data_IF_815818253077
#
_entry.id   IF_815818253077
#
_cell.length_a   1.000
_cell.length_b   1.000
_cell.length_c   1.000
_cell.angle_alpha   90.00
_cell.angle_beta   90.00
_cell.angle_gamma   90.00
#
_symmetry.space_group_name_H-M   'P 1'
#
loop_
_entity.id
_entity.type
_entity.pdbx_description
1 polymer ?
#
# COMPACT_ATOMS: atom_id res chain seq x y z
N UNK A 1 20.83 7.06 -6.04
CA UNK A 1 21.23 7.81 -5.28
C UNK A 1 21.96 7.53 -4.16
N UNK A 2 21.71 6.18 -3.39
CA UNK A 2 22.07 5.04 -3.26
C UNK A 2 23.88 5.15 -3.34
N UNK A 3 23.71 4.23 -4.58
CA UNK A 3 24.70 3.73 -5.65
C UNK A 3 25.70 4.96 -5.44
N UNK A 4 25.81 6.02 -5.46
CA UNK A 4 26.56 7.01 -5.84
C UNK A 4 26.97 7.74 -4.24
N UNK A 5 26.00 7.52 -3.37
CA UNK A 5 26.62 7.42 -2.12
C UNK A 5 27.86 6.58 -1.56
N UNK A 6 27.23 5.06 -1.96
CA UNK A 6 27.64 4.28 -1.57
C UNK A 6 29.50 4.51 -1.96
N UNK A 7 29.68 4.78 -3.55
CA UNK A 7 30.82 5.00 -4.26
C UNK A 7 31.36 6.34 -3.43
N UNK A 8 30.70 7.36 -3.46
CA UNK A 8 31.70 8.50 -2.60
C UNK A 8 31.88 7.76 -1.24
N UNK A 9 31.26 7.21 -0.34
CA UNK A 9 31.79 6.45 0.87
C UNK A 9 32.99 5.96 0.76
N UNK A 10 33.19 4.98 -0.53
CA UNK A 10 34.44 4.19 -0.78
C UNK A 10 35.23 5.01 -1.17
N UNK A 11 35.00 5.72 -1.71
CA UNK A 11 36.48 7.07 -2.21
C UNK A 11 36.64 7.38 -1.60
N UNK A 12 36.41 8.20 -0.31
CA UNK A 12 36.45 8.76 0.63
C UNK A 12 37.60 8.45 1.56
N UNK A 13 36.71 6.52 1.87
CA UNK A 13 37.61 5.69 2.70
C UNK A 13 39.49 5.02 2.07
N UNK A 14 39.06 4.88 0.47
CA UNK A 14 40.21 4.94 -0.38
C UNK A 14 41.53 6.14 -0.03
N UNK A 15 40.74 7.28 -0.68
CA UNK A 15 41.41 8.76 -0.05
C UNK A 15 41.92 9.21 1.08
N UNK A 16 41.23 7.96 2.40
CA UNK A 16 41.73 8.81 3.60
C UNK A 16 42.99 7.46 3.60
N UNK A 17 43.11 6.38 3.40
CA UNK A 17 43.70 5.28 3.41
C UNK A 17 45.11 5.67 2.69
N UNK A 18 45.16 6.24 1.06
CA UNK A 18 46.01 6.76 0.74
C UNK A 18 46.75 8.09 1.42
N UNK A 19 45.98 8.87 2.22
CA UNK A 19 46.48 10.00 2.76
C UNK A 19 47.18 9.19 4.09
N UNK A 20 46.49 8.66 5.19
CA UNK A 20 47.59 7.97 6.13
C UNK A 20 48.55 7.16 5.65
N UNK A 21 48.81 6.86 4.63
CA UNK A 21 49.45 5.89 3.99
C UNK A 21 51.02 7.00 4.45
N UNK A 22 50.83 8.06 3.53
CA UNK A 22 51.83 8.93 2.80
C UNK A 22 52.36 9.78 4.49
N UNK A 23 50.75 10.28 5.17
CA UNK A 23 51.77 10.75 5.96
C UNK A 23 50.71 10.23 7.19
N UNK A 24 51.76 9.52 7.70
CA UNK A 24 51.91 8.69 8.67
C UNK A 24 52.11 9.62 10.13
N UNK A 25 50.72 9.38 11.17
CA UNK A 25 50.02 10.04 12.21
C UNK A 25 51.18 9.57 13.46
N UNK A 26 51.90 10.98 13.69
CA UNK A 26 53.34 10.29 15.00
C UNK A 26 52.45 11.89 16.27
N UNK A 27 51.47 12.39 16.44
CA UNK A 27 50.84 12.79 17.73
C UNK A 27 49.66 11.69 18.28
N UNK A 28 49.38 12.13 19.14
CA UNK A 28 48.15 11.40 19.77
C UNK A 28 47.44 12.25 19.50
N UNK A 29 47.30 13.28 19.28
CA UNK A 29 45.90 14.22 18.62
C UNK A 29 45.55 14.40 16.89
N UNK A 30 46.59 13.80 16.34
CA UNK A 30 46.50 13.36 14.91
C UNK A 30 45.95 12.21 14.95
N UNK A 31 45.39 10.67 15.67
CA UNK A 31 45.21 9.97 15.84
C UNK A 31 43.84 10.02 15.95
N UNK A 32 43.51 11.12 17.10
CA UNK A 32 42.39 11.61 17.31
C UNK A 32 41.47 11.66 16.39
N UNK A 33 42.41 12.29 15.18
CA UNK A 33 41.03 13.15 13.98
C UNK A 33 41.11 11.69 13.66
N UNK A 34 42.29 11.10 13.34
CA UNK A 34 42.02 9.96 12.28
C UNK A 34 40.56 9.03 12.98
N UNK A 35 40.49 8.87 14.03
CA UNK A 35 39.00 7.96 14.78
C UNK A 35 38.16 9.06 14.64
N UNK A 36 37.84 9.94 14.74
CA UNK A 36 36.76 11.20 14.68
C UNK A 36 36.56 10.58 12.97
N UNK A 37 37.20 10.96 11.99
CA UNK A 37 36.94 11.07 10.44
C UNK A 37 36.48 9.45 10.38
N UNK A 38 36.88 8.26 10.66
CA UNK A 38 36.20 7.08 10.71
C UNK A 38 34.94 6.89 11.16
N UNK A 39 34.80 7.54 12.53
CA UNK A 39 33.70 7.33 13.41
C UNK A 39 32.26 8.12 12.29
N UNK A 40 32.68 9.42 11.49
CA UNK A 40 31.75 10.19 10.76
C UNK A 40 31.14 9.22 9.87
N UNK A 41 32.32 8.83 8.69
CA UNK A 41 32.32 7.83 7.68
C UNK A 41 31.35 6.40 8.02
N UNK A 42 31.66 6.01 9.18
CA UNK A 42 30.95 4.81 9.59
C UNK A 42 29.60 5.21 10.08
N UNK A 43 29.13 6.70 10.84
CA UNK A 43 28.20 7.18 11.29
C UNK A 43 27.16 7.39 9.73
N UNK A 44 27.70 8.09 8.88
CA UNK A 44 27.46 8.28 7.37
C UNK A 44 26.69 6.99 6.58
N UNK A 45 27.77 6.34 6.87
CA UNK A 45 27.05 4.80 6.15
C UNK A 45 26.16 3.93 7.04
N UNK A 46 26.09 3.94 8.25
CA UNK A 46 24.90 3.45 8.87
C UNK A 46 24.03 4.26 9.26
N UNK A 47 23.48 5.59 9.21
CA UNK A 47 22.32 6.22 8.70
C UNK A 47 21.71 6.22 7.23
N UNK A 48 22.74 5.74 5.78
CA UNK A 48 22.51 5.47 4.63
C UNK A 48 22.29 3.99 4.70
N UNK A 49 22.23 2.93 5.49
CA UNK A 49 22.08 1.66 5.41
C UNK A 49 20.30 1.48 6.47
N UNK A 50 20.30 2.49 8.05
CA UNK A 50 18.73 2.83 8.18
C UNK A 50 18.25 3.61 7.40
N UNK A 51 18.13 4.29 7.06
CA UNK A 51 17.40 4.86 5.38
C UNK A 51 16.93 3.94 5.06
N UNK A 52 18.20 2.99 4.12
CA UNK A 52 17.52 2.32 3.03
C UNK A 52 16.81 1.02 3.52
N UNK A 53 16.93 1.03 4.83
CA UNK A 53 16.08 -0.48 5.23
C UNK A 53 14.24 -0.02 6.16
N UNK A 54 14.63 1.62 6.17
CA UNK A 54 13.17 1.72 6.69
C UNK A 54 12.20 1.95 5.58
N UNK A 55 13.03 2.73 4.36
CA UNK A 55 12.22 2.44 3.13
C UNK A 55 11.96 1.65 2.91
N UNK A 56 12.11 0.38 2.84
CA UNK A 56 12.32 -1.19 2.45
C UNK A 56 10.88 -1.43 3.17
N UNK A 57 10.91 -1.54 4.85
CA UNK A 57 9.79 -1.71 5.44
C UNK A 57 8.64 -0.44 5.27
N UNK A 58 9.29 0.66 4.86
CA UNK A 58 7.42 1.70 4.46
C UNK A 58 6.92 1.14 3.40
N UNK A 59 7.59 0.52 1.97
CA UNK A 59 7.38 -0.17 0.73
C UNK A 59 6.38 -0.98 1.42
N UNK A 60 7.08 -2.83 2.15
CA UNK A 60 6.32 -3.31 2.46
C UNK A 60 4.68 -2.72 3.53
N UNK A 61 4.90 -2.28 3.92
CA UNK A 61 3.27 -1.74 4.37
C UNK A 61 2.92 -1.39 3.49
N UNK A 62 3.16 -0.44 2.64
CA UNK A 62 2.13 0.09 1.75
C UNK A 62 1.37 -0.81 0.66
N UNK A 63 2.47 -1.88 0.31
CA UNK A 63 1.68 -2.84 -0.73
C UNK A 63 0.66 -3.50 0.58
N UNK A 64 0.89 -4.03 1.83
CA UNK A 64 0.21 -4.62 2.45
C UNK A 64 -0.91 -3.69 2.20
N UNK A 65 -1.47 -2.36 2.69
CA UNK A 65 -2.31 -1.71 3.04
C UNK A 65 -3.26 -1.39 1.63
N UNK A 66 -2.48 -1.47 0.66
CA UNK A 66 -2.56 -1.61 -0.91
C UNK A 66 -3.80 -3.29 -1.30
N UNK A 67 -2.84 -4.27 -0.72
CA UNK A 67 -3.51 -5.50 -1.07
C UNK A 67 -5.12 -5.75 0.21
N UNK A 68 -5.16 -5.11 1.20
CA UNK A 68 -5.73 -4.82 2.54
C UNK A 68 -7.24 -3.80 1.69
N UNK A 69 -7.16 -3.06 1.05
CA UNK A 69 -7.70 -2.54 0.11
C UNK A 69 -8.36 -3.05 -0.74
N UNK A 70 -7.95 -3.50 -1.61
CA UNK A 70 -8.10 -4.62 -2.96
C UNK A 70 -9.10 -5.42 -2.16
N UNK A 71 -9.09 -6.31 -1.52
CA UNK A 71 -9.39 -7.46 -0.77
C UNK A 71 -10.64 -6.74 -0.17
N UNK A 72 -11.04 -5.79 0.85
CA UNK A 72 -11.88 -5.08 0.73
C UNK A 72 -12.90 -5.12 -0.26
N UNK A 73 -12.26 -4.24 -1.08
CA UNK A 73 -12.95 -4.29 -2.49
C UNK A 73 -13.97 -5.26 -2.81
N UNK A 74 -13.09 -6.04 -3.31
CA UNK A 74 -13.17 -7.40 -3.87
C UNK A 74 -14.76 -7.86 -2.89
N UNK A 75 -14.70 -7.94 -1.90
CA UNK A 75 -15.81 -8.59 -1.00
C UNK A 75 -16.92 -7.60 -0.97
N UNK A 76 -16.57 -6.17 -0.68
CA UNK A 76 -17.86 -5.21 -0.72
C UNK A 76 -18.56 -5.67 -2.07
N UNK A 77 -17.92 -5.91 -3.40
CA UNK A 77 -18.26 -6.24 -4.95
C UNK A 77 -19.15 -7.13 -4.53
N UNK A 78 -18.60 -8.72 -4.06
CA UNK A 78 -19.07 -9.44 -3.80
C UNK A 78 -20.46 -9.50 -3.26
N UNK A 79 -20.49 -8.64 -1.64
CA UNK A 79 -21.77 -8.90 -1.32
C UNK A 79 -22.70 -7.96 -1.93
N UNK A 80 -22.34 -6.76 -2.43
CA UNK A 80 -23.47 -5.84 -3.23
C UNK A 80 -24.20 -6.46 -4.62
N UNK A 81 -23.23 -7.44 -4.94
CA UNK A 81 -23.75 -8.52 -6.03
C UNK A 81 -24.64 -9.29 -5.33
N UNK A 82 -24.54 -9.86 -3.95
CA UNK A 82 -25.43 -10.97 -3.87
C UNK A 82 -26.52 -10.42 -2.92
N UNK A 83 -26.63 -8.86 -2.62
CA UNK A 83 -27.74 -8.38 -2.00
C UNK A 83 -28.47 -7.97 -3.38
N UNK A 84 -27.93 -7.96 -4.39
CA UNK A 84 -28.69 -7.65 -5.44
C UNK A 84 -29.31 -8.85 -6.17
N UNK A 85 -28.68 -9.71 -6.15
CA UNK A 85 -29.19 -10.85 -6.48
C UNK A 85 -30.37 -11.41 -5.65
N UNK A 86 -30.43 -11.40 -4.16
CA UNK A 86 -31.52 -11.42 -3.22
C UNK A 86 -32.72 -10.15 -3.22
N UNK A 87 -32.21 -9.64 -4.31
CA UNK A 87 -32.92 -8.09 -3.94
C UNK A 87 -33.13 -7.64 -2.90
N UNK A 88 -32.15 -7.77 -1.64
CA UNK A 88 -32.38 -7.04 -0.56
C UNK A 88 -31.82 -6.10 -0.15
N UNK A 89 -32.83 -5.11 -0.12
CA UNK A 89 -32.45 -3.76 -0.03
C UNK A 89 -32.00 -3.37 1.60
N UNK A 90 -31.97 -4.06 2.41
CA UNK A 90 -31.55 -4.18 3.74
C UNK A 90 -29.58 -4.50 3.57
N UNK A 91 -29.73 -4.88 2.96
CA UNK A 91 -28.43 -5.68 2.67
C UNK A 91 -27.34 -4.88 1.62
N UNK A 92 -28.13 -4.38 0.90
CA UNK A 92 -27.48 -3.25 -0.20
C UNK A 92 -27.28 -2.24 0.36
N UNK A 93 -27.79 -1.43 1.23
CA UNK A 93 -27.70 -0.80 2.13
C UNK A 93 -26.24 -0.45 2.69
N UNK A 94 -26.21 -1.69 3.72
CA UNK A 94 -24.81 -1.90 4.22
C UNK A 94 -24.11 -1.72 3.78
N UNK A 95 -23.92 -2.48 2.32
CA UNK A 95 -22.71 -2.95 2.01
C UNK A 95 -22.34 -1.61 1.01
N UNK A 96 -23.47 -0.91 0.68
CA UNK A 96 -22.77 0.44 -0.03
C UNK A 96 -22.39 1.66 0.91
N UNK A 97 -22.77 1.81 1.83
CA UNK A 97 -22.03 2.17 3.42
C UNK A 97 -20.62 1.46 3.17
N UNK A 98 -20.30 0.29 3.56
CA UNK A 98 -19.05 -0.28 3.61
C UNK A 98 -18.10 0.07 2.34
N UNK A 99 -19.03 -0.09 1.50
CA UNK A 99 -17.85 0.66 0.10
C UNK A 99 -17.58 1.80 0.12
N UNK A 100 -18.76 2.67 0.67
CA UNK A 100 -18.19 4.12 0.80
C UNK A 100 -16.65 4.37 1.78
N UNK A 101 -16.84 3.95 2.90
CA UNK A 101 -16.06 3.75 4.08
C UNK A 101 -14.42 2.94 3.38
N UNK A 102 -14.90 1.64 2.52
CA UNK A 102 -13.47 1.43 2.22
C UNK A 102 -12.78 2.45 1.35
N UNK A 103 -13.40 3.01 0.51
CA UNK A 103 -13.11 3.89 -0.19
C UNK A 103 -12.64 5.21 0.29
N UNK A 104 -13.22 5.77 1.40
CA UNK A 104 -12.92 6.75 2.50
C UNK A 104 -11.27 6.70 2.86
N UNK A 105 -11.33 5.11 3.42
CA UNK A 105 -9.99 4.88 4.05
C UNK A 105 -9.03 4.58 2.77
N UNK A 106 -9.23 4.15 1.62
CA UNK A 106 -8.55 3.58 0.33
C UNK A 106 -7.80 5.08 0.48
N UNK A 107 -8.36 6.35 0.09
CA UNK A 107 -7.92 7.51 -0.38
C UNK A 107 -6.87 8.05 0.80
N UNK A 108 -6.84 7.81 2.05
CA UNK A 108 -5.55 7.62 2.76
C UNK A 108 -4.28 6.93 2.89
N UNK A 109 -4.41 5.79 1.90
CA UNK A 109 -3.26 5.11 1.58
C UNK A 109 -2.51 5.92 0.67
N UNK A 110 -0.86 6.15 1.27
CA UNK A 110 -0.19 6.82 0.51
C UNK A 110 0.43 6.43 -0.64
N UNK A 111 -0.05 7.17 -1.57
CA UNK A 111 0.30 6.46 -2.66
C UNK A 111 1.84 6.63 -3.18
N UNK A 112 2.55 7.84 -2.71
CA UNK A 112 3.57 7.89 -2.96
C UNK A 112 5.11 6.82 -2.24
N UNK A 113 4.28 5.64 -1.53
CA UNK A 113 5.22 4.73 -1.09
C UNK A 113 4.86 3.40 -2.07
N UNK A 114 3.76 3.32 -3.18
CA UNK A 114 3.38 2.47 -3.53
C UNK A 114 4.60 2.54 -5.14
N UNK A 115 4.66 1.54 -5.37
CA UNK A 115 5.25 0.86 -6.65
C UNK A 115 4.37 0.63 -8.06
N UNK A 116 4.90 1.17 -8.98
CA UNK A 116 4.05 1.16 -10.69
C UNK A 116 2.70 0.44 -10.48
N UNK A 117 3.10 -1.39 -10.20
CA UNK A 117 1.75 -2.11 -10.23
C UNK A 117 0.65 -2.15 -8.90
N UNK A 118 1.22 -1.52 -7.89
CA UNK A 118 -0.01 -1.43 -6.82
C UNK A 118 -0.54 -0.32 -6.67
N UNK A 119 0.37 0.92 -7.22
CA UNK A 119 0.05 2.62 -7.93
C UNK A 119 -1.36 2.20 -8.78
N UNK A 120 -1.19 1.42 -9.75
CA UNK A 120 -1.94 1.95 -10.86
C UNK A 120 -3.25 0.51 -10.25
N UNK A 121 -3.11 -0.48 -9.49
CA UNK A 121 -4.05 -1.64 -9.08
C UNK A 121 -5.27 -0.42 -8.14
N UNK A 122 -4.58 0.41 -7.13
CA UNK A 122 -4.94 1.02 -6.46
C UNK A 122 -6.19 2.25 -6.88
N UNK A 123 -5.53 3.15 -7.95
CA UNK A 123 -5.77 4.04 -8.52
C UNK A 123 -6.91 3.40 -9.64
N UNK A 124 -6.93 2.16 -10.37
CA UNK A 124 -7.89 1.43 -11.03
C UNK A 124 -9.16 0.89 -9.92
N UNK A 125 -8.61 0.68 -9.22
CA UNK A 125 -10.17 0.32 -7.90
C UNK A 125 -10.62 1.27 -7.47
N UNK A 126 -9.80 3.15 -7.03
CA UNK A 126 -10.47 3.62 -6.67
C UNK A 126 -11.82 3.88 -7.92
N UNK A 127 -10.96 4.61 -9.11
CA UNK A 127 -12.30 4.41 -10.17
C UNK A 127 -13.33 3.68 -10.40
N UNK A 128 -13.47 2.07 -10.38
CA UNK A 128 -14.08 1.71 -9.86
C UNK A 128 -15.11 2.11 -8.89
N UNK A 129 -14.41 2.01 -7.62
CA UNK A 129 -15.40 1.98 -6.31
C UNK A 129 -16.00 3.32 -6.86
N UNK A 130 -15.94 4.69 -7.54
CA UNK A 130 -16.69 5.79 -7.80
C UNK A 130 -17.44 5.30 -8.22
N UNK A 131 -17.01 5.09 -9.44
CA UNK A 131 -18.20 4.62 -10.90
C UNK A 131 -19.65 3.38 -10.33
N UNK A 132 -18.99 2.71 -9.16
CA UNK A 132 -19.90 1.94 -8.43
C UNK A 132 -20.77 2.55 -7.33
N UNK A 133 -20.17 3.61 -6.62
CA UNK A 133 -20.83 4.27 -5.82
C UNK A 133 -21.99 5.04 -6.79
N UNK A 134 -21.73 5.85 -7.58
CA UNK A 134 -22.80 6.77 -8.36
C UNK A 134 -23.72 6.05 -9.16
N UNK A 135 -23.44 4.71 -9.78
CA UNK A 135 -24.79 3.85 -9.90
C UNK A 135 -25.48 3.55 -8.62
N UNK A 136 -25.11 2.98 -7.56
CA UNK A 136 -25.52 3.09 -6.47
C UNK A 136 -26.36 4.07 -5.71
N UNK A 137 -26.25 5.19 -6.07
CA UNK A 137 -26.34 6.37 -5.44
C UNK A 137 -27.99 6.42 -5.92
N UNK A 138 -27.97 6.42 -7.63
CA UNK A 138 -29.22 5.81 -8.35
C UNK A 138 -30.16 5.06 -8.12
N UNK A 139 -29.62 4.12 -7.22
CA UNK A 139 -30.85 3.22 -7.00
C UNK A 139 -31.94 3.33 -5.84
N UNK A 140 -32.59 2.56 -5.89
CA UNK A 140 -33.83 2.75 -5.03
C UNK A 140 -34.11 1.17 -4.54
N UNK A 141 -34.99 1.50 -3.57
CA UNK A 141 -35.67 0.45 -2.96
C UNK A 141 -36.67 -0.86 -3.86
N UNK A 142 -37.40 -0.23 -5.05
CA UNK A 142 -37.91 -0.50 -6.15
C UNK A 142 -37.09 -0.76 -7.29
N UNK A 143 -36.04 -0.08 -7.13
CA UNK A 143 -34.64 -0.04 -8.60
C UNK A 143 -34.63 -1.22 -9.31
N UNK A 144 -34.27 -1.33 -10.59
CA UNK A 144 -33.89 -2.06 -11.50
C UNK A 144 -32.63 -2.73 -10.57
N UNK A 145 -32.81 -3.99 -9.85
CA UNK A 145 -32.08 -5.01 -9.38
C UNK A 145 -31.18 -5.79 -10.40
N UNK A 146 -31.44 -6.12 -11.64
CA UNK A 146 -30.58 -7.41 -12.59
C UNK A 146 -29.63 -6.43 -13.40
N UNK A 147 -29.41 -5.32 -14.18
CA UNK A 147 -28.36 -4.41 -14.57
C UNK A 147 -27.80 -3.79 -13.79
N UNK A 148 -27.61 -4.00 -12.10
CA UNK A 148 -27.14 -3.37 -11.64
C UNK A 148 -25.99 -4.96 -10.86
N UNK A 149 -26.91 -5.85 -10.81
CA UNK A 149 -26.31 -7.39 -10.21
C UNK A 149 -24.71 -7.63 -11.40
N UNK A 150 -25.64 -7.40 -12.54
CA UNK A 150 -24.34 -7.69 -14.00
C UNK A 150 -23.53 -6.70 -13.87
N UNK A 151 -23.40 -5.54 -13.50
CA UNK A 151 -22.65 -4.52 -13.35
C UNK A 151 -21.38 -4.94 -12.53
N UNK A 152 -21.96 -5.44 -11.44
CA UNK A 152 -20.71 -6.18 -10.30
C UNK A 152 -20.20 -7.20 -10.34
N UNK A 153 -20.99 -8.52 -11.37
CA UNK A 153 -20.57 -9.62 -11.58
C UNK A 153 -19.56 -9.25 -13.16
N UNK A 154 -19.35 -8.45 -13.41
CA UNK A 154 -18.79 -7.90 -14.59
C UNK A 154 -17.39 -7.42 -14.29
N UNK A 155 -17.27 -6.65 -12.78
CA UNK A 155 -16.36 -5.81 -12.34
C UNK A 155 -15.45 -7.01 -11.01
N UNK A 156 -16.21 -7.97 -11.04
CA UNK A 156 -15.41 -9.14 -9.62
C UNK A 156 -14.18 -10.00 -10.31
N UNK A 157 -14.38 -10.23 -11.59
CA UNK A 157 -13.07 -10.98 -12.22
C UNK A 157 -11.83 -9.92 -12.55
N UNK A 158 -12.42 -8.44 -12.83
CA UNK A 158 -11.02 -7.61 -12.66
C UNK A 158 -10.31 -6.99 -11.42
N UNK A 159 -11.34 -7.12 -10.88
CA UNK A 159 -10.84 -6.74 -8.94
C UNK A 159 -9.83 -7.86 -8.45
N UNK A 160 -10.33 -9.42 -8.94
CA UNK A 160 -9.67 -10.66 -8.46
C UNK A 160 -8.29 -10.74 -9.58
N UNK A 161 -8.16 -10.29 -10.57
CA UNK A 161 -7.30 -10.42 -11.70
C UNK A 161 -5.85 -9.60 -11.13
N UNK A 162 -6.44 -8.18 -9.72
CA UNK A 162 -5.77 -7.08 -9.59
C UNK A 162 -4.85 -7.89 -8.22
N UNK A 163 -5.50 -8.49 -7.64
CA UNK A 163 -5.52 -9.19 -6.60
C UNK A 163 -4.65 -10.62 -6.57
N UNK A 164 -5.13 -11.10 -7.53
CA UNK A 164 -3.86 -12.26 -8.19
C UNK A 164 -2.58 -11.76 -8.68
N UNK A 165 -2.31 -10.63 -9.88
CA UNK A 165 -1.54 -10.03 -9.75
C UNK A 165 -0.43 -9.59 -9.07
N UNK A 166 -0.86 -9.10 -7.69
CA UNK A 166 0.03 -8.53 -6.51
C UNK A 166 0.28 -9.93 -5.61
N UNK A 167 0.12 -11.36 -5.81
CA UNK A 167 0.33 -12.34 -5.08
C UNK A 167 -0.55 -12.31 -3.55
N UNK A 168 -1.92 -11.71 -3.62
CA UNK A 168 -2.82 -11.63 -2.57
C UNK A 168 -4.20 -11.95 -3.16
N UNK A 169 -4.12 -13.56 -3.30
CA UNK A 169 -5.63 -13.76 -3.59
C UNK A 169 -6.71 -13.26 -2.80
N UNK A 170 -7.91 -13.73 -3.43
CA UNK A 170 -9.14 -13.26 -2.62
C UNK A 170 -9.19 -14.14 -1.59
N UNK A 171 -9.63 -14.27 -0.51
CA UNK A 171 -9.33 -15.26 0.86
C UNK A 171 -10.68 -15.83 0.23
N UNK A 172 -11.26 -17.48 0.89
CA UNK A 172 -12.29 -17.94 1.11
C UNK A 172 -13.36 -17.13 1.95
N UNK A 173 -12.69 -16.82 3.25
CA UNK A 173 -13.27 -16.03 4.35
C UNK A 173 -12.76 -14.69 4.12
N UNK A 174 -13.80 -13.47 4.43
CA UNK A 174 -13.28 -12.19 3.87
C UNK A 174 -12.85 -11.67 5.12
N UNK A 175 -11.24 -10.36 4.85
CA UNK A 175 -10.85 -9.77 5.20
C UNK A 175 -11.45 -8.89 6.66
N UNK A 176 -10.52 -9.62 7.95
CA UNK A 176 -11.18 -9.01 9.03
C UNK A 176 -11.55 -8.07 8.93
N UNK A 177 -11.02 -7.00 8.42
CA UNK A 177 -11.53 -5.37 8.46
C UNK A 177 -12.94 -5.27 7.65
N UNK A 178 -12.97 -6.45 7.15
CA UNK A 178 -14.35 -5.87 6.02
C UNK A 178 -15.72 -6.56 7.24
N UNK A 179 -14.73 -7.54 7.77
CA UNK A 179 -16.37 -7.94 8.50
C UNK A 179 -16.12 -7.24 9.59
N UNK A 180 -15.32 -6.49 10.00
CA UNK A 180 -15.80 -5.42 11.45
C UNK A 180 -16.46 -4.50 10.72
N UNK A 181 -16.55 -3.81 9.65
CA UNK A 181 -17.31 -2.77 9.05
C UNK A 181 -18.35 -3.30 8.91
N UNK A 182 -18.53 -4.04 8.09
CA UNK A 182 -20.00 -4.97 7.74
C UNK A 182 -20.73 -5.09 9.19
N UNK A 183 -20.15 -5.57 10.30
CA UNK A 183 -20.95 -5.93 11.54
C UNK A 183 -21.32 -4.42 12.22
N UNK A 184 -20.20 -2.95 12.27
CA UNK A 184 -20.51 -1.94 12.85
C UNK A 184 -21.52 -1.37 12.28
N UNK A 185 -21.77 -1.41 10.95
CA UNK A 185 -23.01 -0.97 9.94
C UNK A 185 -24.38 -2.02 10.10
N UNK A 186 -24.31 -3.30 10.16
CA UNK A 186 -25.71 -4.14 10.38
C UNK A 186 -26.35 -4.04 11.65
N UNK A 187 -25.63 -3.31 12.54
CA UNK A 187 -26.64 -2.86 13.66
C UNK A 187 -27.09 -1.57 13.79
N UNK A 188 -27.54 -1.02 12.55
CA UNK A 188 -28.59 -0.31 12.25
C UNK A 188 -29.62 -0.18 11.27
#
# INVERSE_FOLDING_TARGET
MQKKVVVALAAAVVGLALVGWVFRPTSAGEWAAWVQVFGVLLAIGWSVRLQAQAANVGRRQACLVAATFASNMHWAFRELNDACAKRSWADYKVNRRVLQEILAQGREVTLQLLDGRSLAMVTSLRSIAVEALELTELHGAEGNWPPLQVYFEKRLPSIAGWLSATGNPSESNGPTDYAGLRTSFGNL
#
